data_IF_118282253205
#
_entry.id   IF_118282253205
#
_cell.length_a   1.000
_cell.length_b   1.000
_cell.length_c   1.000
_cell.angle_alpha   90.00
_cell.angle_beta   90.00
_cell.angle_gamma   90.00
#
_symmetry.space_group_name_H-M   'P 1'
#
loop_
_entity.id
_entity.type
_entity.pdbx_description
1 polymer ?
#
# COMPACT_ATOMS: atom_id res chain seq x y z
N UNK A 1 20.35 4.49 4.61
CA UNK A 1 18.82 4.18 3.91
C UNK A 1 18.59 2.92 3.50
N UNK A 2 17.77 3.09 3.62
CA UNK A 2 16.85 1.41 3.39
C UNK A 2 16.32 1.57 2.23
N UNK A 3 16.78 0.11 1.83
CA UNK A 3 16.62 -0.58 0.43
C UNK A 3 15.40 -0.66 -0.02
N UNK A 4 14.56 -0.31 -0.80
CA UNK A 4 12.94 -0.90 -0.79
C UNK A 4 13.55 -1.80 -2.26
N UNK A 5 12.82 -2.77 -1.88
CA UNK A 5 12.90 -4.09 -3.05
C UNK A 5 11.71 -4.51 -3.47
N UNK A 6 10.88 -4.38 -2.74
CA UNK A 6 9.27 -4.84 -3.41
C UNK A 6 8.01 -3.69 -2.64
N UNK A 7 7.50 -3.87 -3.68
CA UNK A 7 5.77 -2.93 -3.50
C UNK A 7 5.05 -4.18 -3.25
N UNK A 8 3.72 -4.05 -2.46
CA UNK A 8 2.81 -4.62 -2.06
C UNK A 8 1.51 -3.94 -2.41
N UNK A 9 0.70 -4.15 -2.69
CA UNK A 9 -0.29 -3.58 -3.36
C UNK A 9 -1.48 -4.48 -3.15
N UNK A 10 -2.41 -3.20 -1.44
CA UNK A 10 -3.50 -3.96 -1.03
C UNK A 10 -4.77 -3.74 -1.68
N UNK A 11 -5.24 -4.55 -2.22
CA UNK A 11 -6.32 -4.08 -3.13
C UNK A 11 -7.64 -5.48 -2.71
N UNK A 12 -8.79 -4.70 -2.56
CA UNK A 12 -9.77 -5.55 -1.66
C UNK A 12 -9.57 -6.29 -0.80
N UNK A 13 -8.85 -6.27 0.33
CA UNK A 13 -7.85 -7.52 1.06
C UNK A 13 -7.21 -8.78 0.09
N UNK A 14 -6.60 -8.67 -0.98
CA UNK A 14 -6.23 -9.31 -1.96
C UNK A 14 -4.50 -8.76 -2.37
N UNK A 15 -3.37 -8.85 -1.83
CA UNK A 15 -1.83 -8.82 -1.45
C UNK A 15 -1.44 -8.97 -2.94
N UNK A 16 -1.22 -7.68 -3.54
CA UNK A 16 -0.34 -7.64 -5.04
C UNK A 16 1.24 -7.81 -4.94
N UNK A 17 2.22 -8.18 -5.80
CA UNK A 17 3.50 -8.23 -6.28
C UNK A 17 3.74 -8.22 -7.83
N UNK A 18 3.56 -7.04 -8.38
CA UNK A 18 3.82 -6.97 -9.93
C UNK A 18 2.50 -7.73 -10.35
N UNK A 19 2.44 -9.14 -11.03
CA UNK A 19 1.29 -9.67 -11.66
C UNK A 19 0.40 -10.47 -10.63
N UNK A 20 1.49 -11.11 -10.10
CA UNK A 20 1.44 -11.86 -8.65
C UNK A 20 0.34 -12.06 -7.57
N UNK A 21 -0.76 -12.59 -7.46
CA UNK A 21 -1.76 -12.22 -6.47
C UNK A 21 -0.94 -13.05 -5.31
N UNK A 22 -0.98 -12.82 -4.21
CA UNK A 22 -0.38 -13.35 -2.84
C UNK A 22 -1.84 -13.78 -1.66
N UNK A 23 -2.01 -14.73 -1.93
CA UNK A 23 -2.91 -15.76 -1.62
C UNK A 23 -3.44 -15.48 -0.08
N UNK A 24 -2.24 -15.01 0.50
CA UNK A 24 -2.09 -14.79 2.60
C UNK A 24 -2.20 -13.27 2.12
N UNK A 25 -3.00 -12.71 3.21
CA UNK A 25 -3.58 -11.06 3.72
C UNK A 25 -2.79 -10.86 4.97
N UNK A 26 -1.67 -11.77 5.82
CA UNK A 26 -1.01 -11.20 6.55
C UNK A 26 0.35 -11.11 5.86
N UNK A 27 0.80 -9.54 6.27
CA UNK A 27 1.94 -9.21 6.04
C UNK A 27 2.68 -9.82 6.55
N UNK A 28 3.00 -10.20 7.51
CA UNK A 28 4.05 -11.25 8.33
C UNK A 28 4.61 -12.37 7.37
N UNK A 29 3.28 -12.97 6.64
CA UNK A 29 3.46 -14.32 6.04
C UNK A 29 4.02 -14.17 4.24
N UNK A 30 3.29 -13.14 4.17
CA UNK A 30 3.75 -12.06 2.84
C UNK A 30 5.08 -12.01 2.77
N UNK A 31 5.84 -11.01 3.89
CA UNK A 31 6.90 -10.91 3.36
C UNK A 31 7.95 -11.69 3.64
N UNK A 32 7.66 -12.88 4.70
CA UNK A 32 8.11 -14.72 4.73
C UNK A 32 8.29 -15.18 3.29
N UNK A 33 7.15 -15.22 2.45
CA UNK A 33 7.01 -15.91 1.35
C UNK A 33 8.24 -14.93 0.36
N UNK A 34 8.14 -13.58 0.43
CA UNK A 34 8.73 -12.92 -0.17
C UNK A 34 10.72 -13.09 -0.18
N UNK A 35 10.85 -13.83 0.90
CA UNK A 35 12.25 -13.73 1.63
C UNK A 35 13.00 -12.22 1.68
N UNK A 36 11.84 -11.19 2.19
CA UNK A 36 12.00 -10.00 2.70
C UNK A 36 11.98 -9.90 3.77
N UNK A 37 12.64 -8.59 4.08
CA UNK A 37 12.25 -8.19 5.45
C UNK A 37 11.21 -6.83 5.52
N UNK A 38 10.91 -6.24 6.79
CA UNK A 38 9.50 -5.49 6.37
C UNK A 38 9.81 -3.93 6.20
N UNK A 39 11.31 -3.89 6.26
CA UNK A 39 11.98 -2.84 6.11
C UNK A 39 12.52 -2.39 4.57
N UNK A 40 12.54 -3.63 3.68
CA UNK A 40 12.65 -3.97 2.88
C UNK A 40 11.41 -3.32 1.64
N UNK A 41 10.06 -3.70 2.07
CA UNK A 41 8.92 -3.33 1.57
C UNK A 41 8.50 -2.48 1.73
N UNK A 42 6.93 -2.11 0.89
CA UNK A 42 6.36 -0.83 0.83
C UNK A 42 4.75 -1.55 0.94
N UNK A 43 3.63 -1.52 1.93
CA UNK A 43 2.87 -1.73 1.26
C UNK A 43 1.81 -0.31 1.29
N UNK A 44 0.88 -0.15 0.22
CA UNK A 44 -0.02 0.80 -0.48
C UNK A 44 -1.34 0.01 -0.33
N UNK A 45 -2.31 0.74 -0.06
CA UNK A 45 -3.54 0.52 -0.24
C UNK A 45 -4.43 1.67 0.14
N UNK A 46 -5.88 1.74 -0.13
CA UNK A 46 -6.64 2.58 0.18
C UNK A 46 -7.44 2.45 1.92
N UNK A 47 -7.55 1.50 2.50
CA UNK A 47 -8.32 1.47 3.91
C UNK A 47 -7.02 1.67 4.89
N UNK A 48 -7.18 2.44 6.10
CA UNK A 48 -6.95 2.51 7.23
C UNK A 48 -6.52 1.06 7.94
N UNK A 49 -7.52 0.44 7.95
CA UNK A 49 -7.98 -0.40 9.18
C UNK A 49 -7.51 -2.09 8.73
N UNK A 50 -6.80 -2.14 6.91
CA UNK A 50 -6.22 -3.33 6.40
C UNK A 50 -5.13 -3.33 5.96
N UNK A 51 -4.63 -3.14 5.37
CA UNK A 51 -3.05 -3.07 4.68
C UNK A 51 -1.71 -1.92 5.24
N UNK A 52 -2.64 -1.04 5.36
CA UNK A 52 -2.30 0.25 5.99
C UNK A 52 -2.05 -0.15 7.79
N UNK A 53 -3.02 -0.74 8.89
CA UNK A 53 -2.91 -1.21 9.92
C UNK A 53 -1.92 -2.38 9.90
N UNK A 54 -1.92 -2.96 8.75
CA UNK A 54 -0.92 -4.41 8.80
C UNK A 54 0.76 -4.03 8.65
N UNK A 55 1.08 -2.98 7.91
CA UNK A 55 1.84 -2.06 7.50
C UNK A 55 2.82 -1.60 8.76
N UNK A 56 2.02 -1.11 9.18
CA UNK A 56 2.57 -0.50 10.62
C UNK A 56 2.41 -1.32 11.86
N UNK A 57 1.75 -2.31 11.98
CA UNK A 57 2.08 -3.47 13.03
C UNK A 57 3.47 -4.27 12.56
N UNK A 58 3.70 -4.10 11.34
CA UNK A 58 5.21 -5.23 11.40
C UNK A 58 6.19 -4.23 11.02
N UNK A 59 5.88 -2.69 11.30
CA UNK A 59 6.84 -1.79 11.14
C UNK A 59 7.41 -1.77 9.13
N UNK A 60 6.48 -1.92 8.36
CA UNK A 60 6.35 -2.33 7.15
C UNK A 60 6.21 -0.30 6.80
N UNK A 61 6.97 0.19 5.76
CA UNK A 61 6.66 1.54 5.19
C UNK A 61 5.41 0.88 4.35
N UNK A 62 4.52 2.39 4.31
CA UNK A 62 2.83 2.20 4.05
C UNK A 62 2.65 3.68 3.30
N UNK A 63 1.98 3.03 2.09
CA UNK A 63 1.43 3.97 1.72
C UNK A 63 -0.05 4.15 1.47
N UNK A 64 -0.60 5.44 2.02
CA UNK A 64 -2.42 5.28 2.05
C UNK A 64 -2.49 6.04 0.57
N UNK A 65 -3.67 5.74 -0.09
CA UNK A 65 -3.83 6.15 -1.20
C UNK A 65 -5.20 6.85 -1.13
N UNK A 66 -5.62 8.31 -0.81
CA UNK A 66 -7.15 8.67 -0.50
C UNK A 66 -7.92 8.62 -1.93
N UNK A 67 -7.59 7.50 -2.88
CA UNK A 67 -9.04 7.64 -3.83
C UNK A 67 -9.81 6.28 -3.64
N UNK A 68 -9.79 5.60 -2.33
CA UNK A 68 -10.64 4.44 -1.90
C UNK A 68 -11.29 4.68 -0.88
N UNK A 69 -11.44 3.94 -0.15
CA UNK A 69 -12.03 3.85 1.30
C UNK A 69 -11.98 4.83 2.54
N UNK A 70 -10.63 5.54 2.86
CA UNK A 70 -10.44 6.36 3.72
C UNK A 70 -10.37 7.71 3.12
N UNK A 71 -10.83 8.66 4.13
CA UNK A 71 -10.58 9.78 3.81
C UNK A 71 -9.15 10.40 4.47
N UNK A 72 -8.88 11.97 3.73
CA UNK A 72 -8.07 12.64 4.66
C UNK A 72 -8.35 13.19 6.20
N UNK A 73 -9.03 13.11 6.35
CA UNK A 73 -9.67 13.86 7.87
C UNK A 73 -8.87 12.33 8.45
N UNK A 74 -9.77 11.20 8.41
CA UNK A 74 -9.90 9.86 8.69
C UNK A 74 -8.19 9.70 9.13
N UNK A 75 -7.29 9.88 8.09
CA UNK A 75 -6.14 9.57 7.94
C UNK A 75 -5.29 10.38 9.04
N UNK A 76 -5.39 11.99 9.76
CA UNK A 76 -4.85 12.66 10.13
C UNK A 76 -5.40 12.48 11.52
N UNK A 77 -6.58 11.65 12.17
CA UNK A 77 -7.33 11.24 13.01
C UNK A 77 -6.75 10.25 13.74
N UNK A 78 -6.81 9.38 12.76
CA UNK A 78 -6.80 7.98 13.12
C UNK A 78 -5.30 7.46 13.73
N UNK A 79 -5.10 7.05 14.94
CA UNK A 79 -3.42 6.63 15.31
C UNK A 79 -2.80 5.55 14.34
N UNK A 80 -3.08 4.73 13.46
CA UNK A 80 -2.63 4.38 12.65
C UNK A 80 -1.94 5.50 11.39
N UNK A 81 -1.01 5.48 11.58
CA UNK A 81 -0.11 6.55 10.80
C UNK A 81 0.52 5.77 9.46
N UNK A 82 0.35 6.08 8.35
CA UNK A 82 0.84 5.48 7.07
C UNK A 82 2.41 6.12 7.09
N UNK A 83 3.25 6.32 6.28
CA UNK A 83 4.45 7.08 6.30
C UNK A 83 3.76 8.06 5.02
N UNK A 84 3.21 8.26 4.16
CA UNK A 84 2.58 8.51 3.02
C UNK A 84 1.22 8.40 2.90
N UNK A 85 0.97 10.10 2.56
CA UNK A 85 -0.74 10.16 2.55
C UNK A 85 -0.88 10.40 1.43
N UNK A 86 -1.10 9.70 0.32
CA UNK A 86 -0.88 10.79 -1.31
C UNK A 86 -2.73 10.44 -2.61
N UNK A 87 -2.77 11.78 -3.02
CA UNK A 87 -4.25 11.81 -3.50
C UNK A 87 -4.16 11.42 -5.11
N UNK A 88 -2.70 11.00 -5.71
CA UNK A 88 -2.61 11.14 -7.02
C UNK A 88 -3.34 9.82 -8.03
N UNK A 89 -4.55 10.07 -8.44
CA UNK A 89 -5.15 9.44 -9.14
C UNK A 89 -4.63 8.71 -10.17
N UNK A 90 -5.43 7.46 -10.70
CA UNK A 90 -4.60 6.54 -11.74
C UNK A 90 -4.85 7.41 -12.97
N UNK A 91 -5.78 7.89 -13.35
CA UNK A 91 -6.48 8.77 -14.38
C UNK A 91 -5.44 9.82 -14.89
N UNK A 92 -4.79 10.73 -14.15
CA UNK A 92 -3.48 11.68 -14.50
C UNK A 92 -2.22 11.14 -14.58
N UNK A 93 -2.08 9.68 -14.76
CA UNK A 93 -1.06 8.83 -15.53
C UNK A 93 -1.13 8.54 -16.78
N UNK A 94 -2.15 8.83 -17.22
CA UNK A 94 -2.89 8.71 -18.79
C UNK A 94 -2.91 10.01 -19.30
N UNK A 95 -1.78 10.89 -20.37
CA UNK A 95 -1.76 11.88 -20.77
C UNK A 95 -2.49 11.84 -22.15
N UNK A 96 -3.71 11.77 -22.01
CA UNK A 96 -4.44 11.86 -23.48
C UNK A 96 -3.96 10.89 -24.56
N UNK A 97 -4.92 10.10 -25.08
CA UNK A 97 -5.95 10.13 -26.45
C UNK A 97 -6.36 11.56 -26.74
N UNK A 98 -5.73 12.58 -26.52
CA UNK A 98 -6.26 13.58 -26.55
C UNK A 98 -5.97 13.88 -28.77
N UNK A 99 -7.19 14.45 -29.75
CA UNK A 99 -7.38 14.44 -30.58
C UNK A 99 -6.37 13.91 -31.56
N UNK A 100 -6.88 13.16 -32.32
CA UNK A 100 -7.35 13.20 -34.21
C UNK A 100 -8.89 13.60 -34.11
#
# INVERSE_FOLDING_TARGET
MANISAILLDLDGTVYRGTDAISDHNVDAVIKQLGKTADECVIVGDNLLTGILAGYKSGMRSILILTGVATRKEAEESKVRPNVIDIRRFESLNPGTGNT
#
